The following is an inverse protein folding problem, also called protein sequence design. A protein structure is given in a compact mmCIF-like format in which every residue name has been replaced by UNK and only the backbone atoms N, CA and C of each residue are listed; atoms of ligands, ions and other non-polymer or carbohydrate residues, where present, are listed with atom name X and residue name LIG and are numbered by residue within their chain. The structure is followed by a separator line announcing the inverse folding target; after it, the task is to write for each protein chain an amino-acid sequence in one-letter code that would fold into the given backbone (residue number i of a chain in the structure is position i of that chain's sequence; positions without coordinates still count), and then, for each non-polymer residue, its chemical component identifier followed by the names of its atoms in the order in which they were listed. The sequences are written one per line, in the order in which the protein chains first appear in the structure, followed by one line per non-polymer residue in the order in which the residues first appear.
data_IF_752417968118
#
_entry.id   IF_752417968118
#
_cell.length_a   1.000
_cell.length_b   1.000
_cell.length_c   1.000
_cell.angle_alpha   90.00
_cell.angle_beta   90.00
_cell.angle_gamma   90.00
#
_symmetry.space_group_name_H-M   'P 1'
#
loop_
_entity.id
_entity.type
_entity.pdbx_description
1 polymer ?
#
# COMPACT_ATOMS: atom_id res chain seq x y z
N UNK A 1 -10.55 -18.80 -14.98
CA UNK A 1 -11.33 -18.09 -15.56
C UNK A 1 -11.33 -17.01 -14.93
N UNK A 2 -10.26 -15.83 -14.37
CA UNK A 2 -10.46 -14.82 -13.54
C UNK A 2 -11.59 -13.33 -14.10
N UNK A 3 -12.67 -13.65 -13.71
CA UNK A 3 -13.86 -13.27 -14.11
C UNK A 3 -13.28 -11.13 -13.92
N UNK A 4 -13.48 -10.66 -15.80
CA UNK A 4 -12.87 -9.18 -15.80
C UNK A 4 -13.88 -8.57 -14.47
N UNK A 5 -13.60 -7.89 -13.95
CA UNK A 5 -14.47 -6.80 -12.83
C UNK A 5 -14.56 -5.63 -13.69
N UNK A 6 -16.19 -5.05 -13.30
CA UNK A 6 -16.84 -4.14 -13.77
C UNK A 6 -15.76 -3.01 -13.50
N UNK A 7 -15.75 -2.15 -14.61
CA UNK A 7 -15.09 -1.21 -14.67
C UNK A 7 -15.29 -0.19 -14.04
N UNK A 8 -14.94 0.83 -12.94
CA UNK A 8 -15.94 1.90 -12.60
C UNK A 8 -16.37 2.97 -13.60
N UNK A 9 -18.06 3.21 -12.86
CA UNK A 9 -18.85 3.70 -14.02
C UNK A 9 -18.38 5.19 -14.18
N UNK A 10 -17.60 5.66 -13.23
CA UNK A 10 -17.05 7.04 -13.71
C UNK A 10 -15.73 6.70 -12.59
N UNK A 11 -14.46 7.74 -13.69
CA UNK A 11 -13.37 7.72 -13.43
C UNK A 11 -12.99 9.46 -13.08
N UNK A 12 -12.14 9.95 -11.88
CA UNK A 12 -11.88 11.42 -11.89
C UNK A 12 -10.28 11.13 -11.70
N UNK A 13 -9.53 11.96 -13.23
CA UNK A 13 -8.51 12.03 -12.76
C UNK A 13 -7.89 13.04 -11.73
N UNK A 14 -6.57 12.60 -10.73
CA UNK A 14 -5.50 13.01 -9.93
C UNK A 14 -4.47 13.76 -11.38
N UNK A 15 -4.00 14.98 -10.10
CA UNK A 15 -3.07 15.77 -10.76
C UNK A 15 -1.94 15.13 -10.72
N UNK A 16 -0.94 14.70 -11.55
CA UNK A 16 -0.27 13.67 -11.66
C UNK A 16 1.25 14.67 -11.01
N UNK A 17 2.53 14.16 -10.04
CA UNK A 17 3.47 14.66 -9.89
C UNK A 17 4.56 13.13 -9.94
N UNK A 18 5.93 13.85 -9.90
CA UNK A 18 6.84 12.97 -9.47
C UNK A 18 6.63 12.54 -8.11
N UNK A 19 8.04 12.02 -7.38
CA UNK A 19 8.43 12.10 -6.28
C UNK A 19 8.82 13.44 -5.95
N UNK A 20 9.39 14.53 -6.36
CA UNK A 20 9.75 15.57 -5.74
C UNK A 20 8.93 16.21 -5.31
N UNK A 21 7.29 15.84 -5.90
CA UNK A 21 6.12 16.48 -6.07
C UNK A 21 5.19 16.31 -4.57
N UNK A 22 5.54 14.91 -3.78
CA UNK A 22 5.19 14.40 -3.03
C UNK A 22 5.01 15.54 -1.97
N UNK A 23 6.24 16.14 -1.05
CA UNK A 23 6.06 16.86 -0.10
C UNK A 23 5.21 18.56 -0.51
N UNK A 24 4.72 18.30 -1.93
CA UNK A 24 3.36 19.74 -2.30
C UNK A 24 1.73 19.44 -1.51
N UNK A 25 1.76 18.32 -0.98
CA UNK A 25 0.95 17.48 -0.40
C UNK A 25 0.74 18.44 0.29
N UNK A 26 -1.19 19.02 0.53
CA UNK A 26 -1.39 20.12 1.63
C UNK A 26 -1.95 19.51 3.07
N UNK A 27 -1.77 18.10 3.49
CA UNK A 27 -2.20 17.33 4.25
C UNK A 27 -1.83 15.74 3.94
N UNK A 28 -1.13 15.83 5.53
CA UNK A 28 -0.71 14.15 5.81
C UNK A 28 -1.27 13.48 7.03
N UNK A 29 -1.26 12.16 6.83
CA UNK A 29 -1.41 11.59 7.67
C UNK A 29 0.25 10.29 7.68
N UNK A 30 0.37 10.08 8.56
CA UNK A 30 1.84 9.00 9.18
C UNK A 30 1.35 8.57 10.38
N UNK A 31 1.64 7.31 10.03
CA UNK A 31 2.21 5.96 10.95
C UNK A 31 3.08 5.22 11.02
N UNK A 32 4.05 4.90 11.96
CA UNK A 32 5.24 3.97 12.50
C UNK A 32 4.38 2.84 13.01
N UNK A 33 4.65 1.74 11.85
CA UNK A 33 3.99 0.23 12.09
C UNK A 33 5.81 -0.78 12.14
N UNK A 34 5.19 -1.11 13.32
CA UNK A 34 6.92 -2.44 13.46
C UNK A 34 6.50 -3.51 12.65
N UNK A 35 7.54 -4.01 12.18
CA UNK A 35 7.29 -5.45 11.35
C UNK A 35 8.67 -6.64 12.28
N UNK A 36 8.20 -7.91 12.22
CA UNK A 36 9.11 -8.67 12.65
C UNK A 36 10.43 -8.83 11.70
N UNK A 37 9.62 -8.92 10.08
CA UNK A 37 10.56 -9.36 9.24
C UNK A 37 11.65 -7.97 8.88
N UNK A 38 12.65 -8.82 8.45
CA UNK A 38 13.74 -7.70 7.70
C UNK A 38 13.31 -6.54 6.76
N UNK A 39 14.05 -5.72 6.36
CA UNK A 39 13.52 -4.41 5.43
C UNK A 39 13.09 -5.11 4.52
N UNK A 40 13.98 -5.96 3.12
CA UNK A 40 13.59 -6.78 2.23
C UNK A 40 12.48 -7.51 2.49
N UNK A 41 12.57 -8.53 3.07
CA UNK A 41 10.88 -9.13 3.51
C UNK A 41 9.46 -8.55 3.52
N UNK A 42 9.89 -7.22 4.71
CA UNK A 42 8.86 -6.13 4.53
C UNK A 42 8.34 -5.25 3.12
N UNK A 43 9.42 -5.06 2.29
CA UNK A 43 8.93 -4.38 1.20
C UNK A 43 8.61 -5.18 0.68
N UNK A 44 9.23 -6.62 0.20
CA UNK A 44 8.15 -7.44 -0.75
C UNK A 44 7.15 -8.02 -0.30
N UNK A 45 6.45 -7.93 0.54
CA UNK A 45 5.44 -8.23 1.26
C UNK A 45 4.45 -7.07 0.83
N UNK A 46 4.68 -6.04 1.21
CA UNK A 46 3.53 -4.76 1.30
C UNK A 46 3.96 -4.01 -0.03
N UNK A 47 5.05 -3.95 -0.96
CA UNK A 47 4.54 -3.61 -2.63
C UNK A 47 3.99 -4.98 -3.71
N UNK A 48 3.74 -6.05 -2.57
CA UNK A 48 2.71 -7.00 -3.59
C UNK A 48 1.39 -6.66 -3.44
N UNK A 49 0.69 -6.60 -4.01
CA UNK A 49 -0.90 -5.72 -4.32
C UNK A 49 -2.17 -6.74 -3.74
N UNK A 50 -1.80 -8.20 -4.44
CA UNK A 50 -2.25 -9.15 -3.35
C UNK A 50 -1.76 -9.12 -1.57
N UNK A 51 -1.55 -8.42 -1.07
CA UNK A 51 -0.88 -8.48 0.36
C UNK A 51 -1.94 -7.45 0.60
N UNK A 52 -2.43 -6.65 -0.04
CA UNK A 52 -3.32 -5.96 0.34
C UNK A 52 -4.76 -6.07 1.08
N UNK A 53 -4.68 -7.55 0.53
CA UNK A 53 -6.39 -8.00 1.17
C UNK A 53 -5.96 -8.96 2.38
N UNK A 54 -4.36 -8.80 3.05
CA UNK A 54 -4.81 -9.49 4.30
C UNK A 54 -4.91 -8.28 5.28
N UNK A 55 -4.54 -6.91 4.90
CA UNK A 55 -4.45 -5.84 6.08
C UNK A 55 -5.00 -4.65 5.91
N UNK A 56 -5.41 -4.72 4.65
CA UNK A 56 -6.28 -3.16 4.43
C UNK A 56 -7.41 -3.33 4.12
N UNK A 57 -8.47 -2.25 5.05
CA UNK A 57 -9.34 -2.53 5.27
C UNK A 57 -10.46 -2.61 3.85
N UNK A 58 -11.94 -3.17 4.01
CA UNK A 58 -12.48 -3.20 2.89
C UNK A 58 -11.73 -3.48 1.56
N UNK A 59 -10.67 -3.98 1.83
CA UNK A 59 -10.02 -4.52 0.19
C UNK A 59 -10.91 -5.44 -0.43
N UNK A 60 -11.33 -5.20 -2.08
CA UNK A 60 -12.21 -6.04 -2.30
C UNK A 60 -11.34 -6.50 -3.65
N UNK A 61 -9.82 -5.78 -4.42
CA UNK A 61 -9.71 -6.58 -5.30
C UNK A 61 -8.16 -5.99 -5.77
N UNK A 62 -7.33 -6.41 -6.61
CA UNK A 62 -6.34 -5.39 -7.42
C UNK A 62 -5.30 -6.61 -7.99
N UNK A 63 -4.71 -5.36 -8.87
CA UNK A 63 -3.69 -5.99 -9.88
C UNK A 63 -2.12 -5.30 -10.59
N UNK A 64 -1.50 -5.94 -10.42
CA UNK A 64 -0.02 -5.06 -11.53
C UNK A 64 -1.45 -4.72 -13.08
N UNK A 65 -0.68 -3.61 -13.72
CA UNK A 65 -0.96 -3.52 -14.89
C UNK A 65 0.50 -3.90 -15.71
N UNK A 66 1.23 -3.16 -14.76
CA UNK A 66 2.86 -3.38 -15.50
C UNK A 66 2.85 -4.82 -15.92
N UNK A 67 3.97 -5.30 -16.47
CA UNK A 67 4.67 -6.80 -16.59
C UNK A 67 5.87 -6.48 -15.20
N UNK A 68 6.22 -7.63 -14.59
CA UNK A 68 7.20 -7.38 -13.89
C UNK A 68 8.68 -7.46 -15.02
N UNK A 69 9.94 -7.49 -14.23
CA UNK A 69 9.82 -6.78 -12.52
C UNK A 69 9.46 -5.46 -12.68
N UNK A 70 8.48 -5.31 -11.66
CA UNK A 70 8.27 -4.13 -11.37
C UNK A 70 9.14 -2.64 -10.54
N UNK A 71 8.94 -1.29 -10.28
CA UNK A 71 9.67 -0.44 -10.61
C UNK A 71 9.00 0.52 -10.14
N UNK A 72 9.90 1.59 -10.53
CA UNK A 72 9.43 3.23 -10.92
C UNK A 72 8.74 3.35 -12.39
N UNK A 73 7.62 3.85 -12.54
CA UNK A 73 6.82 4.15 -13.50
C UNK A 73 5.87 2.91 -13.46
N UNK A 74 6.05 1.45 -12.66
CA UNK A 74 5.17 0.29 -13.31
C UNK A 74 3.50 1.04 -12.15
N UNK A 75 2.80 0.52 -12.81
CA UNK A 75 1.13 0.64 -12.80
C UNK A 75 0.28 -0.07 -11.83
N UNK A 76 -0.12 -0.27 -11.33
CA UNK A 76 -1.55 -1.90 -10.60
C UNK A 76 -2.63 -0.27 -11.09
N UNK A 77 -3.71 -1.12 -10.15
CA UNK A 77 -4.86 -0.71 -9.89
C UNK A 77 -5.03 -1.58 -8.44
N UNK A 78 -6.05 -0.68 -7.37
CA UNK A 78 -6.32 -1.39 -5.93
C UNK A 78 -7.86 -0.55 -5.88
N UNK A 79 -8.95 -1.57 -5.76
CA UNK A 79 -10.27 -1.70 -4.97
C UNK A 79 -10.63 -1.87 -3.93
N UNK A 80 -11.33 -1.17 -3.21
CA UNK A 80 -11.92 -1.28 -1.73
C UNK A 80 -13.38 -1.24 -2.15
N UNK A 81 -14.22 -1.54 -1.19
CA UNK A 81 -16.02 -0.98 -0.94
C UNK A 81 -16.00 0.28 -1.28
N UNK A 82 -15.07 1.24 -0.99
CA UNK A 82 -14.99 3.12 -0.69
C UNK A 82 -14.45 3.54 -2.49
N UNK A 83 -13.58 3.12 -2.76
CA UNK A 83 -13.33 3.49 -4.47
C UNK A 83 -12.50 2.78 -4.97
N UNK A 84 -12.07 3.11 -6.26
CA UNK A 84 -11.29 2.41 -7.05
C UNK A 84 -9.94 3.24 -7.52
N UNK A 85 -8.92 3.06 -7.76
CA UNK A 85 -7.47 3.77 -7.15
C UNK A 85 -6.46 3.21 -8.35
N UNK A 86 -5.87 4.11 -9.73
CA UNK A 86 -4.83 3.40 -10.08
C UNK A 86 -4.02 4.21 -9.58
N UNK A 87 -2.60 3.20 -9.26
CA UNK A 87 -1.39 4.07 -8.99
C UNK A 87 -0.35 3.65 -10.04
N UNK A 88 0.54 5.06 -10.24
CA UNK A 88 1.86 4.73 -10.54
C UNK A 88 3.18 4.68 -9.31
N UNK A 89 4.03 4.15 -9.38
CA UNK A 89 5.08 4.16 -8.44
C UNK A 89 6.19 5.55 -9.17
N UNK A 90 6.54 6.27 -7.94
CA UNK A 90 7.26 7.37 -8.24
C UNK A 90 8.55 7.27 -7.33
N UNK A 91 8.74 6.12 -6.71
CA UNK A 91 10.16 6.20 -6.28
C UNK A 91 9.84 4.14 -5.79
N UNK A 92 10.85 3.35 -5.86
CA UNK A 92 11.18 2.03 -5.64
C UNK A 92 12.89 1.64 -5.25
N UNK A 93 12.96 1.29 -4.07
CA UNK A 93 14.48 1.21 -3.71
C UNK A 93 13.86 -0.33 -2.76
N UNK A 94 14.17 -1.65 -3.25
CA UNK A 94 13.80 -2.71 -2.74
C UNK A 94 14.60 -2.73 -1.35
N UNK A 95 13.51 -2.78 0.13
CA UNK A 95 14.03 -2.90 1.19
C UNK A 95 14.55 -1.56 1.56
N UNK A 96 14.00 -0.36 1.00
CA UNK A 96 14.42 0.74 1.81
C UNK A 96 13.45 1.53 1.57
N UNK A 97 12.70 1.98 0.32
CA UNK A 97 11.60 2.58 0.01
C UNK A 97 10.65 2.05 -1.19
N UNK A 98 9.35 2.53 -1.06
CA UNK A 98 8.74 2.71 -2.59
C UNK A 98 7.43 3.60 -2.36
N UNK A 99 7.30 4.46 -3.28
CA UNK A 99 6.07 5.39 -3.03
C UNK A 99 5.17 5.13 -4.65
N UNK A 100 3.94 5.58 -4.42
CA UNK A 100 3.30 5.94 -5.43
C UNK A 100 2.20 6.91 -5.56
N UNK A 101 1.86 7.53 -6.75
CA UNK A 101 0.90 8.13 -6.81
C UNK A 101 -0.29 7.74 -7.43
N UNK A 102 -1.34 8.27 -7.12
CA UNK A 102 -3.05 8.42 -7.67
C UNK A 102 -2.90 9.01 -8.95
N UNK A 103 -3.40 8.59 -9.97
CA UNK A 103 -3.65 8.74 -11.35
C UNK A 103 -4.55 9.04 -11.67
N UNK A 104 -5.85 8.33 -11.04
CA UNK A 104 -7.13 7.96 -11.48
C UNK A 104 -7.84 7.47 -10.19
N UNK A 105 -9.32 7.90 -10.37
CA UNK A 105 -10.03 7.45 -8.67
C UNK A 105 -11.42 7.38 -9.26
N UNK A 106 -12.55 6.46 -8.27
CA UNK A 106 -13.68 7.09 -8.70
C UNK A 106 -14.16 7.78 -7.35
N UNK A 107 -13.66 7.95 -6.01
CA UNK A 107 -14.12 9.23 -5.72
C UNK A 107 -13.35 10.76 -5.86
N UNK A 108 -14.07 11.56 -6.08
CA UNK A 108 -13.89 12.63 -6.36
C UNK A 108 -13.45 14.09 -5.76
N UNK A 109 -12.63 13.87 -4.34
CA UNK A 109 -12.64 14.31 -3.29
C UNK A 109 -11.42 14.89 -2.99
N UNK A 110 -10.03 14.46 -4.13
CA UNK A 110 -9.26 14.27 -3.54
C UNK A 110 -8.18 15.03 -5.32
N UNK A 111 -7.68 16.53 -5.36
CA UNK A 111 -7.22 16.59 -6.43
C UNK A 111 -5.50 15.65 -6.53
N UNK A 112 -4.84 15.66 -5.67
CA UNK A 112 -3.67 14.91 -5.56
C UNK A 112 -3.85 13.74 -4.72
N UNK A 113 -3.13 12.50 -4.50
CA UNK A 113 -3.12 11.54 -3.45
C UNK A 113 -1.79 10.93 -3.59
N UNK A 114 -1.18 10.69 -2.96
CA UNK A 114 0.33 9.43 -2.62
C UNK A 114 0.27 9.03 -1.26
N UNK A 115 1.37 7.60 -1.58
CA UNK A 115 1.52 6.56 -0.53
C UNK A 115 3.28 6.89 -0.45
N UNK A 116 3.70 6.74 0.86
CA UNK A 116 5.20 7.07 0.80
C UNK A 116 5.62 5.78 1.97
N UNK A 117 5.90 4.69 1.63
CA UNK A 117 6.69 3.60 2.50
C UNK A 117 8.05 3.93 2.66
N UNK A 118 8.34 3.82 3.74
CA UNK A 118 10.19 3.40 4.45
C UNK A 118 10.68 2.71 5.08
N UNK A 119 11.60 1.98 5.30
CA UNK A 119 11.47 0.55 5.94
C UNK A 119 12.94 0.94 6.61
N UNK A 120 13.17 1.22 7.52
CA UNK A 120 14.07 1.31 8.60
C UNK A 120 14.36 -0.26 9.01
N UNK A 121 15.52 -0.37 8.96
CA UNK A 121 15.76 -1.73 9.98
C UNK A 121 16.27 -1.23 11.33
N UNK A 122 15.75 -1.79 12.11
CA UNK A 122 16.06 -1.94 14.25
C UNK A 122 16.71 -3.09 14.44
N UNK A 123 17.30 -2.21 15.79
CA UNK A 123 18.54 -3.22 16.16
C UNK A 123 17.91 -4.57 16.70
N UNK A 124 16.75 -4.76 16.75
CA UNK A 124 16.28 -6.34 16.51
C UNK A 124 16.42 -7.65 15.47
N UNK A 125 16.86 -6.89 14.63
CA UNK A 125 16.61 -7.38 12.96
C UNK A 125 15.38 -7.35 12.62
N UNK A 126 14.32 -6.57 12.92
CA UNK A 126 12.96 -6.67 12.34
C UNK A 126 13.02 -4.93 11.82
N UNK A 127 12.10 -4.19 11.69
CA UNK A 127 12.02 -2.96 10.22
C UNK A 127 10.84 -2.05 11.18
N UNK A 128 10.77 -1.68 11.10
CA UNK A 128 10.07 0.14 11.13
C UNK A 128 9.78 0.71 9.89
N UNK A 129 8.25 0.64 9.84
CA UNK A 129 7.73 1.31 8.55
C UNK A 129 6.76 2.00 8.64
N UNK A 130 7.79 3.47 8.51
CA UNK A 130 6.79 4.85 8.37
C UNK A 130 6.23 5.18 6.80
N UNK A 131 4.78 4.76 7.26
CA UNK A 131 3.67 4.96 5.96
C UNK A 131 3.30 6.25 5.84
N UNK A 132 3.24 6.87 5.15
CA UNK A 132 2.44 8.58 4.81
C UNK A 132 1.86 8.11 4.05
N UNK A 133 0.42 9.33 4.55
CA UNK A 133 -0.52 9.37 3.16
C UNK A 133 -0.63 10.40 3.24
N UNK A 134 -0.29 11.06 1.63
CA UNK A 134 -0.48 12.35 1.39
C UNK A 134 -1.03 12.93 0.52
N UNK A 135 -1.97 14.36 0.72
CA UNK A 135 -2.91 14.35 -0.04
C UNK A 135 -3.30 15.91 -0.39
N UNK A 136 -4.05 15.98 -1.61
CA UNK A 136 -4.40 17.34 -1.56
C UNK A 136 -6.17 17.37 -1.58
N UNK A 137 -6.90 17.96 -1.20
CA UNK A 137 -8.61 17.89 -1.34
C UNK A 137 -8.92 19.06 -2.57
N UNK A 138 -10.02 18.79 -3.25
CA UNK A 138 -10.04 19.54 -4.36
C UNK A 138 -11.08 20.44 -3.90
N UNK A 139 -10.93 21.98 -4.39
CA UNK A 139 -11.18 23.28 -3.55
C UNK A 139 -13.04 23.30 -3.58
N UNK A 140 -13.99 22.07 -3.94
CA UNK A 140 -15.13 22.02 -3.91
C UNK A 140 -15.13 21.40 -2.32
N UNK A 141 -14.15 20.69 -2.39
CA UNK A 141 -14.58 19.75 -0.67
C UNK A 141 -13.66 19.88 0.17
N UNK A 142 -12.98 21.55 -0.43
CA UNK A 142 -12.33 21.74 1.20
C UNK A 142 -13.12 22.44 2.26
N UNK A 143 -14.25 23.17 1.95
CA UNK A 143 -15.31 23.16 3.52
C UNK A 143 -16.03 22.16 4.24
N UNK A 144 -15.94 20.95 3.16
CA UNK A 144 -16.05 19.27 4.34
C UNK A 144 -15.14 18.75 4.97
N UNK A 145 -13.37 19.05 4.35
CA UNK A 145 -12.50 18.42 4.88
C UNK A 145 -12.16 18.29 6.19
N UNK A 146 -12.21 19.24 7.26
CA UNK A 146 -12.07 19.14 8.32
C UNK A 146 -13.55 17.45 8.93
N UNK A 147 -14.55 17.93 8.53
CA UNK A 147 -15.38 16.55 8.76
C UNK A 147 -15.21 15.36 8.15
N UNK A 148 -14.61 14.91 7.00
CA UNK A 148 -14.04 14.01 6.71
C UNK A 148 -12.59 13.37 7.08
N UNK A 149 -11.64 14.38 7.52
CA UNK A 149 -10.79 14.15 8.06
C UNK A 149 -10.45 13.21 8.98
N UNK A 150 -11.28 13.08 10.09
CA UNK A 150 -11.23 11.89 11.14
C UNK A 150 -11.96 10.84 10.75
N UNK A 151 -12.63 10.60 10.15
CA UNK A 151 -12.96 9.60 9.56
C UNK A 151 -12.24 8.78 8.53
N UNK A 152 -11.15 9.76 7.62
CA UNK A 152 -10.07 8.71 7.02
C UNK A 152 -8.95 8.95 8.15
N UNK A 153 -8.56 9.20 9.38
CA UNK A 153 -7.51 9.20 9.67
C UNK A 153 -7.98 7.82 10.77
N UNK A 154 -9.67 7.37 11.51
CA UNK A 154 -9.81 6.41 11.94
C UNK A 154 -9.64 5.06 10.71
N UNK A 155 -10.09 4.98 9.71
CA UNK A 155 -9.83 4.25 8.82
C UNK A 155 -8.32 3.92 8.43
N UNK A 156 -7.11 4.83 8.41
CA UNK A 156 -5.87 4.88 8.03
C UNK A 156 -5.20 4.06 9.21
N UNK A 157 -6.09 4.79 10.46
CA UNK A 157 -5.34 3.68 11.81
C UNK A 157 -5.38 2.50 12.19
N UNK A 158 -6.81 1.75 11.78
CA UNK A 158 -7.16 0.61 11.69
C UNK A 158 -6.68 -0.02 10.45
N UNK A 159 -6.08 0.17 9.30
CA UNK A 159 -5.40 -0.04 8.54
C UNK A 159 -4.00 -0.36 8.97
N UNK A 160 -3.65 0.76 9.72
CA UNK A 160 -2.16 0.59 10.17
C UNK A 160 -1.84 -0.43 11.25
N UNK A 161 -2.87 -0.42 12.34
CA UNK A 161 -2.77 -2.09 13.01
C UNK A 161 -3.11 -2.89 12.56
N UNK A 162 -3.86 -3.55 11.45
CA UNK A 162 -4.03 -4.58 10.47
C UNK A 162 -3.08 -5.04 9.75
N UNK A 163 -1.94 -4.02 9.26
CA UNK A 163 -0.78 -4.00 8.85
C UNK A 163 0.22 -5.07 9.56
N UNK A 164 0.13 -4.05 10.84
CA UNK A 164 1.30 -4.85 12.14
C UNK A 164 0.89 -6.55 12.12
N UNK A 165 -0.48 -6.38 12.19
CA UNK A 165 -0.93 -7.83 12.60
C UNK A 165 -0.64 -8.82 11.31
N UNK A 166 -0.62 -8.41 10.42
CA UNK A 166 -0.19 -8.79 9.05
C UNK A 166 1.03 -9.59 8.71
N UNK A 167 1.88 -8.50 9.05
CA UNK A 167 3.29 -8.25 8.76
C UNK A 167 3.34 -9.53 9.92
N UNK A 168 3.17 -9.65 10.93
CA UNK A 168 3.44 -10.48 12.59
C UNK A 168 3.37 -12.04 12.12
N UNK A 169 2.03 -12.30 10.98
CA UNK A 169 2.01 -13.52 10.72
C UNK A 169 2.66 -14.11 9.74
N UNK A 170 3.11 -12.95 8.60
CA UNK A 170 3.90 -13.22 7.45
C UNK A 170 4.90 -14.06 7.90
N UNK A 171 5.65 -13.40 9.17
CA UNK A 171 6.92 -13.65 9.80
C UNK A 171 6.58 -15.18 10.59
N UNK A 172 5.69 -15.25 10.96
CA UNK A 172 5.05 -16.90 11.34
C UNK A 172 5.00 -17.92 10.12
N UNK A 173 4.79 -17.38 9.23
CA UNK A 173 4.21 -18.15 8.02
C UNK A 173 6.00 -18.68 7.64
N UNK A 174 6.91 -17.67 7.60
CA UNK A 174 8.20 -18.10 7.24
C UNK A 174 9.05 -18.65 8.40
N UNK A 175 8.90 -18.67 9.36
CA UNK A 175 9.46 -19.79 10.63
C UNK A 175 9.03 -21.15 10.73
N UNK A 176 7.70 -21.56 10.20
CA UNK A 176 7.05 -22.51 10.47
C UNK A 176 8.23 -23.77 9.50
N UNK A 177 8.86 -24.39 9.97
CA UNK A 177 9.72 -25.47 9.68
C UNK A 177 9.22 -26.62 8.64
N UNK A 178 10.45 -26.00 7.58
CA UNK A 178 9.96 -26.51 5.94
C UNK A 178 9.65 -27.92 6.27
N UNK A 179 8.55 -28.86 5.66
CA UNK A 179 8.45 -30.27 5.68
C UNK A 179 10.03 -31.07 5.67
N UNK A 180 9.98 -31.81 6.32
CA UNK A 180 11.67 -32.78 6.07
C UNK A 180 10.80 -33.40 5.38
N UNK A 181 11.52 -33.26 4.01
CA UNK A 181 11.53 -34.44 3.08
C UNK A 181 12.25 -35.49 3.66
N UNK A 182 10.64 -36.90 3.08
CA UNK A 182 11.35 -37.92 4.09
C UNK A 182 12.64 -38.40 3.10
N UNK A 183 13.61 -38.84 3.96
CA UNK A 183 14.89 -39.94 3.57
C UNK A 183 13.93 -41.06 4.03
N UNK A 184 12.96 -41.93 2.81
CA UNK A 184 12.68 -43.03 2.97
C UNK A 184 13.64 -43.96 1.95
N UNK A 185 14.57 -44.68 2.50
CA UNK A 185 14.92 -46.10 1.47
C UNK A 185 15.69 -46.02 0.62
N UNK A 186 16.93 -46.46 0.85
CA UNK A 186 17.91 -47.11 0.50
C UNK A 186 18.14 -48.24 1.66
N UNK A 187 17.81 -49.56 1.19
CA UNK A 187 17.65 -50.92 1.59
C UNK A 187 17.33 -51.68 0.74
#
# INVERSE_FOLDING_TARGET
MTRPLPRPWRRFSLEPHDDGGLEQATHAFAYRVPSPLSPAATFAFLSEIASDAEWFPDFVDGAWESAAPHGVGSTRWFRSDLLWLRERFVAWTPGERFAFIGTETTLPLMRRFAEDYRFTPTPSGGTEVTWRILYTPRAVFRPLHPLLRPVFAKMFQEAATAMEAALAREAGRGAAPGSKLSRAGAG
#
